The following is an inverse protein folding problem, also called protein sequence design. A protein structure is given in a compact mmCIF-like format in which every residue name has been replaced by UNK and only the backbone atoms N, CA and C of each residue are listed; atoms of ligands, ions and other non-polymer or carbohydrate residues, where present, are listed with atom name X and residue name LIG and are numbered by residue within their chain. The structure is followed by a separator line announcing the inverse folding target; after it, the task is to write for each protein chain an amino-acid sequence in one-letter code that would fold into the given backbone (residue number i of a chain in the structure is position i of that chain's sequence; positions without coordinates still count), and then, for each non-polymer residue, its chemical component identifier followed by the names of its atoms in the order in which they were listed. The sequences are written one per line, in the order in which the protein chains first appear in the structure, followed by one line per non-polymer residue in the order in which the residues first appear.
data_IF_176486338538
#
_entry.id   IF_176486338538
#
_cell.length_a   1.000
_cell.length_b   1.000
_cell.length_c   1.000
_cell.angle_alpha   90.00
_cell.angle_beta   90.00
_cell.angle_gamma   90.00
#
_symmetry.space_group_name_H-M   'P 1'
#
loop_
_entity.id
_entity.type
_entity.pdbx_description
1 polymer ?
#
# COMPACT_ATOMS: atom_id res chain seq x y z
N UNK A 1 10.56 -15.28 4.77
CA UNK A 1 9.35 -14.96 5.51
C UNK A 1 8.49 -14.44 4.93
N UNK A 2 7.09 -14.38 4.67
CA UNK A 2 6.21 -13.88 4.36
C UNK A 2 6.07 -12.49 4.42
N UNK A 3 6.60 -12.26 5.64
CA UNK A 3 6.72 -10.53 6.06
C UNK A 3 7.25 -10.41 7.70
N UNK A 4 8.24 -9.98 7.63
CA UNK A 4 9.11 -8.92 6.97
C UNK A 4 9.97 -9.47 5.84
N UNK A 5 10.15 -9.17 4.74
CA UNK A 5 10.75 -9.90 3.69
C UNK A 5 12.08 -10.35 4.09
N UNK A 6 13.02 -11.03 3.43
CA UNK A 6 14.14 -10.72 2.83
C UNK A 6 14.54 -9.28 2.39
N UNK A 7 15.82 -9.30 2.74
CA UNK A 7 16.40 -7.65 2.26
C UNK A 7 17.58 -8.51 1.29
N UNK A 8 18.27 -7.54 0.85
CA UNK A 8 19.31 -7.64 -0.77
C UNK A 8 20.35 -7.65 0.70
N UNK A 9 21.58 -8.38 0.67
CA UNK A 9 22.56 -8.88 1.20
C UNK A 9 23.50 -7.27 1.17
N UNK A 10 23.51 -6.57 -0.11
CA UNK A 10 24.34 -5.40 -0.09
C UNK A 10 23.74 -4.16 0.60
N UNK A 11 22.41 -4.01 0.28
CA UNK A 11 21.76 -3.33 1.65
C UNK A 11 21.89 -3.20 2.77
N UNK A 12 22.12 -4.44 3.48
CA UNK A 12 22.15 -4.87 5.03
C UNK A 12 23.84 -4.32 5.23
N UNK A 13 24.54 -5.03 4.29
CA UNK A 13 26.21 -3.98 4.68
C UNK A 13 26.13 -2.83 4.33
N UNK A 14 25.71 -1.82 3.53
CA UNK A 14 25.71 -0.55 3.32
C UNK A 14 24.81 -0.23 4.60
N UNK A 15 24.38 -0.66 5.25
CA UNK A 15 23.69 -0.26 6.47
C UNK A 15 24.52 -0.37 7.72
N UNK A 16 25.12 -1.33 7.97
CA UNK A 16 26.13 -1.86 8.85
C UNK A 16 27.31 -1.10 8.90
N UNK A 17 27.73 -0.79 7.66
CA UNK A 17 29.34 0.40 7.30
C UNK A 17 28.85 1.67 8.10
N UNK A 18 27.46 2.01 7.54
CA UNK A 18 27.18 3.59 7.78
C UNK A 18 26.19 3.83 9.17
N UNK A 19 26.34 2.51 10.11
CA UNK A 19 25.32 2.48 11.18
C UNK A 19 25.78 3.82 12.50
N UNK A 20 27.14 3.94 12.39
CA UNK A 20 27.69 4.49 13.56
C UNK A 20 28.16 5.84 13.12
N UNK A 21 28.73 6.28 11.44
CA UNK A 21 28.55 7.41 10.80
C UNK A 21 28.32 7.23 9.48
N UNK A 22 27.12 8.17 9.10
CA UNK A 22 26.13 7.91 8.34
C UNK A 22 27.20 8.98 7.22
N UNK A 23 28.10 8.44 5.92
CA UNK A 23 28.59 9.18 4.98
C UNK A 23 29.35 10.14 5.73
N UNK A 24 30.15 10.13 6.78
CA UNK A 24 31.18 10.55 6.97
C UNK A 24 31.07 11.92 7.81
N UNK A 25 30.11 11.65 8.24
CA UNK A 25 29.05 13.28 9.13
C UNK A 25 28.92 13.27 10.62
N UNK A 26 30.11 11.92 10.90
CA UNK A 26 30.63 11.64 12.73
C UNK A 26 29.28 11.20 13.29
N UNK A 27 27.68 11.08 12.99
CA UNK A 27 26.64 10.37 13.64
C UNK A 27 25.78 9.55 12.85
N UNK A 28 25.09 8.97 13.49
CA UNK A 28 24.42 7.42 12.73
C UNK A 28 22.77 8.47 12.47
N UNK A 29 22.49 7.86 11.27
CA UNK A 29 21.17 7.99 10.75
C UNK A 29 20.21 8.60 11.75
N UNK A 30 20.41 7.90 12.51
CA UNK A 30 19.21 7.52 13.20
C UNK A 30 19.07 8.88 14.43
N UNK A 31 20.17 9.72 14.37
CA UNK A 31 20.33 10.63 14.98
C UNK A 31 20.19 12.03 14.50
N UNK A 32 20.10 12.09 13.51
CA UNK A 32 19.62 13.46 12.48
C UNK A 32 18.22 13.42 12.67
N UNK A 33 18.22 14.78 12.75
CA UNK A 33 17.14 15.53 12.69
C UNK A 33 16.47 15.33 11.65
N UNK A 34 15.04 15.32 10.89
CA UNK A 34 14.04 14.86 10.05
C UNK A 34 13.88 16.29 9.23
N UNK A 35 14.46 17.31 9.64
CA UNK A 35 14.40 18.82 9.00
C UNK A 35 16.01 19.16 8.38
N UNK A 36 16.58 18.64 9.33
CA UNK A 36 18.24 18.27 8.70
C UNK A 36 18.65 18.00 7.11
N UNK A 37 19.55 18.84 6.62
CA UNK A 37 19.94 18.27 4.82
C UNK A 37 20.10 17.12 4.61
N UNK A 38 20.97 16.48 5.62
CA UNK A 38 21.21 14.80 5.50
C UNK A 38 19.69 14.03 5.44
N UNK A 39 19.27 14.58 6.34
CA UNK A 39 17.79 13.38 6.15
C UNK A 39 16.93 14.17 5.25
N UNK A 40 16.99 15.11 4.70
CA UNK A 40 15.92 16.23 3.53
C UNK A 40 16.58 15.05 2.49
N UNK A 41 17.56 14.84 2.20
CA UNK A 41 18.40 14.01 0.52
C UNK A 41 17.90 12.53 0.90
N UNK A 42 17.73 11.95 2.03
CA UNK A 42 17.30 10.70 2.24
C UNK A 42 15.68 10.40 1.99
N UNK A 43 15.20 11.54 2.31
CA UNK A 43 13.29 11.67 1.67
C UNK A 43 13.51 11.83 0.28
N UNK A 44 14.36 12.36 -0.39
CA UNK A 44 13.93 13.03 -1.85
C UNK A 44 14.37 11.89 -2.46
N UNK A 45 15.55 11.79 -1.94
CA UNK A 45 15.81 10.92 -3.16
C UNK A 45 15.48 9.22 -2.96
N UNK A 46 14.66 8.95 -2.11
CA UNK A 46 13.78 7.96 -1.97
C UNK A 46 12.78 8.02 -2.98
N UNK A 47 11.76 9.20 -2.91
CA UNK A 47 10.75 9.39 -3.68
C UNK A 47 11.34 10.01 -4.97
N UNK A 48 12.40 10.60 -5.56
CA UNK A 48 12.76 10.49 -7.12
C UNK A 48 13.00 8.97 -7.58
N UNK A 49 13.78 8.11 -6.55
CA UNK A 49 13.87 6.38 -6.96
C UNK A 49 12.31 5.13 -7.59
N UNK A 50 11.57 5.89 -5.84
CA UNK A 50 10.43 5.24 -6.68
C UNK A 50 9.54 5.99 -8.17
N UNK A 51 9.32 7.19 -8.14
CA UNK A 51 8.96 7.99 -9.03
C UNK A 51 9.72 7.41 -10.37
N UNK A 52 11.19 7.24 -10.82
CA UNK A 52 11.94 6.69 -11.47
C UNK A 52 11.19 5.11 -11.62
N UNK A 53 11.25 4.74 -10.70
CA UNK A 53 10.89 2.94 -10.77
C UNK A 53 9.78 2.78 -11.20
N UNK A 54 8.38 3.17 -10.67
CA UNK A 54 7.04 3.58 -11.04
C UNK A 54 6.67 3.98 -12.56
N UNK A 55 7.59 5.10 -12.75
CA UNK A 55 7.05 5.67 -14.02
C UNK A 55 6.04 6.81 -13.54
N UNK A 56 5.97 6.77 -12.40
CA UNK A 56 4.84 7.92 -11.59
C UNK A 56 5.41 9.65 -12.65
N UNK A 57 4.02 10.23 -13.23
CA UNK A 57 4.29 11.71 -13.76
C UNK A 57 4.17 12.79 -12.44
N UNK A 58 3.61 13.57 -12.87
CA UNK A 58 3.59 14.72 -12.07
C UNK A 58 2.39 14.87 -11.45
N UNK A 59 1.28 14.40 -11.84
CA UNK A 59 -0.03 13.71 -11.44
C UNK A 59 0.02 13.22 -9.72
N UNK A 60 1.15 12.24 -9.35
CA UNK A 60 1.27 11.43 -8.25
C UNK A 60 2.29 11.98 -7.21
N UNK A 61 1.20 12.19 -5.82
CA UNK A 61 2.26 12.45 -4.91
C UNK A 61 2.43 11.43 -4.30
N UNK A 62 4.19 11.10 -3.64
CA UNK A 62 4.96 10.06 -2.34
C UNK A 62 4.88 10.12 -1.24
N UNK A 63 3.86 9.42 -0.50
CA UNK A 63 3.99 9.81 0.84
C UNK A 63 4.65 8.42 1.95
N UNK A 64 5.65 8.65 2.73
CA UNK A 64 6.14 7.83 3.80
C UNK A 64 5.33 7.96 4.92
N UNK A 65 4.29 6.86 5.13
CA UNK A 65 3.15 6.89 6.23
C UNK A 65 4.02 5.91 7.60
N UNK A 66 3.50 6.18 8.51
CA UNK A 66 3.45 4.86 9.55
C UNK A 66 2.22 4.63 9.92
N UNK A 67 2.00 3.03 10.10
CA UNK A 67 0.72 2.72 10.69
C UNK A 67 0.39 1.09 9.89
N UNK A 68 1.24 1.10 8.45
CA UNK A 68 1.30 -0.40 7.42
C UNK A 68 0.07 0.05 6.94
N UNK A 69 -0.16 -0.97 6.20
CA UNK A 69 -1.45 -0.99 5.05
C UNK A 69 -2.51 -1.27 6.05
N UNK A 70 -2.64 -1.60 7.30
CA UNK A 70 -3.99 -1.84 7.92
C UNK A 70 -4.27 -0.18 8.36
N UNK A 71 -3.14 0.48 8.50
CA UNK A 71 -4.32 2.01 9.36
C UNK A 71 -4.75 2.43 7.90
N UNK A 72 -4.06 2.11 6.40
CA UNK A 72 -4.48 2.67 5.66
C UNK A 72 -6.05 2.19 4.69
N UNK A 73 -6.50 1.12 5.35
CA UNK A 73 -7.91 0.72 4.93
C UNK A 73 -8.81 1.36 5.85
N UNK A 74 -8.14 2.24 7.00
CA UNK A 74 -9.30 3.48 7.52
C UNK A 74 -8.65 4.54 6.97
N UNK A 75 -7.70 5.39 6.63
CA UNK A 75 -7.29 6.40 6.09
C UNK A 75 -7.77 6.73 4.75
N UNK A 76 -8.30 5.27 3.82
CA UNK A 76 -8.79 6.01 2.46
C UNK A 76 -10.34 6.00 2.71
N UNK A 77 -10.99 5.39 3.56
CA UNK A 77 -12.63 5.53 3.89
C UNK A 77 -12.45 7.41 4.31
N UNK A 78 -11.94 7.31 5.58
CA UNK A 78 -11.92 8.72 5.98
C UNK A 78 -11.85 10.12 5.32
N UNK A 79 -10.76 9.82 4.11
CA UNK A 79 -10.77 10.95 3.34
C UNK A 79 -11.61 11.00 2.05
N UNK A 80 -12.32 9.87 2.09
CA UNK A 80 -12.80 9.43 0.46
C UNK A 80 -14.04 9.19 0.32
N UNK A 81 -14.21 8.40 1.59
CA UNK A 81 -15.98 7.77 2.06
C UNK A 81 -16.77 8.74 2.36
N UNK A 82 -17.90 9.20 2.40
CA UNK A 82 -18.87 9.48 3.38
C UNK A 82 -19.97 8.75 3.46
N UNK A 83 -21.41 8.85 4.43
CA UNK A 83 -22.01 8.26 4.83
C UNK A 83 -22.84 7.43 3.64
N UNK A 84 -23.18 8.68 2.93
CA UNK A 84 -24.19 8.42 1.46
C UNK A 84 -23.25 7.73 0.35
N UNK A 85 -22.10 8.21 0.32
CA UNK A 85 -21.35 7.64 -0.97
C UNK A 85 -21.01 5.97 -0.74
N UNK A 86 -20.68 5.23 -1.75
CA UNK A 86 -20.72 3.64 -1.85
C UNK A 86 -19.18 3.56 -2.23
N UNK A 87 -18.20 2.63 -1.69
CA UNK A 87 -17.02 2.06 -2.41
C UNK A 87 -16.97 0.59 -2.85
N UNK A 88 -16.79 0.54 -4.16
CA UNK A 88 -16.98 -0.98 -4.89
C UNK A 88 -15.25 -1.67 -3.84
N UNK A 89 -15.55 -2.75 -3.33
CA UNK A 89 -14.26 -3.53 -2.97
C UNK A 89 -14.65 -4.92 -3.43
N UNK A 90 -13.69 -5.40 -4.42
CA UNK A 90 -13.21 -6.85 -4.75
C UNK A 90 -12.75 -7.51 -3.87
N UNK A 91 -13.68 -8.68 -3.33
CA UNK A 91 -13.10 -9.58 -2.18
C UNK A 91 -12.19 -11.12 -2.78
N UNK A 92 -10.97 -10.63 -2.81
CA UNK A 92 -10.25 -11.69 -3.20
C UNK A 92 -9.51 -12.33 -2.18
N UNK A 93 -9.54 -12.39 -0.84
CA UNK A 93 -8.90 -12.74 0.11
C UNK A 93 -8.70 -12.34 1.64
N UNK A 94 -8.06 -12.40 2.64
CA UNK A 94 -8.39 -11.82 3.93
C UNK A 94 -8.11 -10.12 3.78
N UNK A 95 -6.91 -9.94 2.84
CA UNK A 95 -6.86 -8.93 3.02
C UNK A 95 -8.31 -7.57 2.49
N UNK A 96 -8.53 -7.82 1.48
CA UNK A 96 -9.83 -7.50 1.32
C UNK A 96 -10.97 -7.41 2.33
N UNK A 97 -11.45 -8.49 2.72
CA UNK A 97 -12.20 -8.69 3.78
C UNK A 97 -11.87 -7.72 4.94
N UNK A 98 -10.88 -7.27 5.66
CA UNK A 98 -10.51 -6.29 6.47
C UNK A 98 -10.71 -4.92 5.91
N UNK A 99 -10.22 -4.50 4.82
CA UNK A 99 -11.06 -3.19 3.65
C UNK A 99 -12.54 -3.08 3.96
N UNK A 100 -13.23 -4.22 3.73
CA UNK A 100 -14.60 -3.93 3.65
C UNK A 100 -14.83 -3.82 5.39
N UNK A 101 -14.68 -4.54 5.75
CA UNK A 101 -15.03 -4.26 7.79
C UNK A 101 -14.86 -3.04 7.69
N UNK A 102 -13.55 -2.50 7.45
CA UNK A 102 -13.29 -1.05 7.91
C UNK A 102 -14.22 -0.06 6.99
N UNK A 103 -14.09 -0.06 5.75
CA UNK A 103 -15.09 0.32 5.22
C UNK A 103 -16.72 0.83 5.26
N UNK A 104 -17.21 -0.05 5.74
CA UNK A 104 -18.43 0.06 6.22
C UNK A 104 -18.42 1.07 7.47
N UNK A 105 -17.54 1.48 8.47
CA UNK A 105 -17.85 2.19 9.72
C UNK A 105 -17.75 3.36 8.98
N UNK A 106 -17.52 3.92 7.51
CA UNK A 106 -17.75 5.10 6.87
C UNK A 106 -18.52 5.51 6.55
N UNK A 107 -18.94 4.27 5.25
CA UNK A 107 -19.86 4.86 3.64
C UNK A 107 -20.76 3.13 3.64
N UNK A 108 -21.26 3.76 2.61
CA UNK A 108 -21.70 2.01 1.96
C UNK A 108 -20.85 1.47 1.25
N UNK A 109 -20.75 0.07 1.50
CA UNK A 109 -20.18 -1.01 0.77
C UNK A 109 -20.55 -1.88 0.11
N UNK A 110 -20.22 -1.76 -1.77
CA UNK A 110 -20.58 -2.56 -2.65
C UNK A 110 -19.14 -3.77 -2.56
N UNK A 111 -20.14 -4.97 -2.55
CA UNK A 111 -18.89 -6.13 -3.27
C UNK A 111 -19.15 -6.36 -4.47
N UNK A 112 -18.71 -5.68 -5.75
CA UNK A 112 -18.80 -6.50 -7.00
C UNK A 112 -18.55 -7.72 -7.95
N UNK A 113 -17.67 -8.52 -7.06
CA UNK A 113 -17.22 -9.81 -6.92
C UNK A 113 -16.91 -10.69 -5.57
N UNK A 114 -16.80 -11.65 -5.24
CA UNK A 114 -16.24 -12.26 -4.21
C UNK A 114 -15.59 -13.91 -4.67
N UNK A 115 -14.40 -13.90 -4.48
CA UNK A 115 -14.19 -15.31 -4.69
C UNK A 115 -14.11 -16.18 -3.40
N UNK A 116 -14.85 -15.96 -2.15
CA UNK A 116 -15.01 -16.59 -0.55
C UNK A 116 -15.39 -17.95 -0.73
N UNK A 117 -16.28 -18.12 -1.48
CA UNK A 117 -17.34 -19.37 -1.79
C UNK A 117 -15.93 -20.24 -2.39
N UNK A 118 -15.31 -19.97 -2.90
CA UNK A 118 -14.52 -20.47 -4.00
C UNK A 118 -12.90 -20.59 -2.81
N UNK A 119 -13.16 -20.32 -1.37
CA UNK A 119 -12.23 -20.06 -0.84
C UNK A 119 -11.05 -19.43 -1.18
N UNK A 120 -11.57 -18.51 -2.03
CA UNK A 120 -9.99 -17.31 -2.59
C UNK A 120 -9.10 -17.67 -3.45
N UNK A 121 -9.25 -18.46 -4.17
CA UNK A 121 -8.85 -19.60 -4.88
C UNK A 121 -8.60 -18.87 -6.54
N UNK A 122 -9.34 -17.72 -6.48
CA UNK A 122 -9.17 -16.72 -8.21
C UNK A 122 -9.55 -15.26 -7.82
N UNK A 123 -8.88 -14.46 -8.97
CA UNK A 123 -9.26 -13.05 -9.21
C UNK A 123 -10.79 -13.68 -9.84
N UNK A 124 -11.20 -12.13 -10.17
CA UNK A 124 -11.79 -12.18 -11.65
C UNK A 124 -12.03 -11.78 -13.02
N UNK A 125 -12.48 -12.01 -13.62
CA UNK A 125 -12.42 -11.55 -15.20
C UNK A 125 -13.35 -10.20 -15.10
N UNK A 126 -13.12 -9.55 -16.08
CA UNK A 126 -13.31 -8.38 -16.25
C UNK A 126 -14.58 -8.15 -16.66
N UNK A 127 -15.86 -9.22 -16.71
CA UNK A 127 -16.84 -9.46 -17.38
C UNK A 127 -17.45 -9.87 -16.15
N UNK A 128 -17.01 -10.20 -14.89
CA UNK A 128 -17.48 -11.01 -13.48
C UNK A 128 -17.89 -9.89 -12.77
N UNK A 129 -17.37 -8.27 -12.88
CA UNK A 129 -17.11 -7.28 -12.01
C UNK A 129 -18.82 -6.42 -12.25
N UNK A 130 -19.52 -6.78 -11.03
CA UNK A 130 -20.90 -6.03 -11.64
C UNK A 130 -20.99 -4.75 -10.50
N UNK A 131 -20.17 -3.85 -10.98
CA UNK A 131 -19.49 -2.41 -10.44
C UNK A 131 -20.85 -1.73 -10.43
N UNK A 132 -20.98 -0.86 -9.50
CA UNK A 132 -21.83 0.08 -8.92
C UNK A 132 -22.28 1.76 -9.76
N UNK A 133 -22.79 2.04 -10.13
CA UNK A 133 -23.56 3.13 -10.68
C UNK A 133 -22.39 4.05 -10.84
N UNK A 134 -22.00 4.36 -9.66
CA UNK A 134 -21.00 5.65 -9.12
C UNK A 134 -20.52 5.20 -8.17
N UNK A 135 -19.62 4.53 -8.15
CA UNK A 135 -18.95 4.19 -6.85
C UNK A 135 -17.76 5.54 -6.19
N UNK A 136 -17.46 6.20 -5.22
CA UNK A 136 -16.38 6.76 -5.52
C UNK A 136 -14.94 6.52 -4.93
N UNK A 137 -14.56 5.17 -4.85
CA UNK A 137 -13.53 4.16 -5.52
C UNK A 137 -13.45 3.06 -5.88
N UNK A 138 -12.80 2.16 -6.32
CA UNK A 138 -13.00 0.91 -6.53
C UNK A 138 -11.57 0.38 -5.47
N UNK A 139 -11.24 -0.46 -4.88
CA UNK A 139 -10.21 -1.32 -4.13
C UNK A 139 -10.37 -2.46 -4.24
N UNK A 140 -8.76 -3.25 -4.85
CA UNK A 140 -8.84 -3.92 -5.37
C UNK A 140 -7.21 -4.76 -4.16
N UNK A 141 -7.20 -6.02 -3.87
CA UNK A 141 -6.02 -6.08 -3.70
C UNK A 141 -5.12 -7.10 -4.98
N UNK A 142 -4.55 -6.07 -5.32
CA UNK A 142 -3.59 -6.82 -6.46
C UNK A 142 -2.89 -8.20 -6.44
N UNK A 143 -2.66 -8.27 -4.88
CA UNK A 143 -1.61 -9.83 -4.60
C UNK A 143 -2.60 -9.89 -3.11
N UNK A 144 -2.92 -11.25 -3.14
CA UNK A 144 -3.35 -11.94 -1.95
C UNK A 144 -2.62 -12.80 -1.12
N UNK A 145 -1.49 -12.13 -0.46
CA UNK A 145 -0.40 -13.03 -0.03
C UNK A 145 -0.87 -14.21 0.66
N UNK A 146 -2.09 -14.51 1.07
CA UNK A 146 -2.36 -15.86 2.03
C UNK A 146 -2.68 -17.15 1.00
N UNK A 147 -3.50 -16.22 0.46
CA UNK A 147 -4.50 -17.56 -0.82
C UNK A 147 -3.37 -17.87 -2.24
N UNK A 148 -2.30 -16.69 -2.30
CA UNK A 148 -1.76 -17.03 -3.53
C UNK A 148 -2.26 -16.76 -4.81
N UNK A 149 -3.36 -15.88 -4.86
CA UNK A 149 -3.86 -15.43 -5.82
C UNK A 149 -3.67 -14.01 -6.30
N UNK A 150 -2.98 -13.86 -7.75
CA UNK A 150 -2.68 -12.16 -8.28
C UNK A 150 -3.62 -11.92 -9.35
N UNK A 151 -3.94 -10.79 -9.41
CA UNK A 151 -4.19 -9.93 -10.66
C UNK A 151 -3.09 -9.96 -11.88
N UNK A 152 -3.30 -10.43 -13.07
CA UNK A 152 -2.34 -10.81 -14.17
C UNK A 152 -1.97 -9.02 -14.45
N UNK A 153 -2.90 -8.23 -14.46
CA UNK A 153 -2.48 -6.85 -14.53
C UNK A 153 -3.33 -5.92 -13.68
N UNK A 154 -2.60 -4.77 -13.68
CA UNK A 154 -2.60 -3.48 -13.04
C UNK A 154 -3.53 -2.54 -13.54
#
# INVERSE_FOLDING_TARGET
SAGPAALPLEVLETVQEELLDYKGTGTSIMEKSHRGPSYTQVDTEAKERLTRILGLGDDFHIMFLQGGATAQFMQIPLNFLSKNDTADIINTGVWSEKAIAVAKLFGKVHVPFSSEDQKFSRVPENSELNLSEDPRYVHFTSNNTIYGTQFSSE
#
